data_IF_972257570907
#
_entry.id   IF_972257570907
#
_cell.length_a   1.000
_cell.length_b   1.000
_cell.length_c   1.000
_cell.angle_alpha   90.00
_cell.angle_beta   90.00
_cell.angle_gamma   90.00
#
_symmetry.space_group_name_H-M   'P 1'
#
loop_
_entity.id
_entity.type
_entity.pdbx_description
1 polymer ?
#
# COMPACT_ATOMS: atom_id res chain seq x y z
N UNK A 1 9.14 53.55 64.80
CA UNK A 1 7.72 53.91 64.77
C UNK A 1 7.48 54.22 63.91
N UNK A 2 6.94 53.56 62.79
CA UNK A 2 5.68 54.00 62.17
C UNK A 2 5.06 52.76 60.99
N UNK A 3 3.80 51.94 61.37
CA UNK A 3 3.55 50.83 60.59
C UNK A 3 2.87 51.79 59.26
N UNK A 4 3.49 50.27 58.34
CA UNK A 4 2.82 50.20 57.00
C UNK A 4 1.74 49.17 57.47
N UNK A 5 0.71 49.55 56.25
CA UNK A 5 -0.98 48.83 56.40
C UNK A 5 -0.33 48.08 54.98
N UNK A 6 -0.94 46.65 55.10
CA UNK A 6 -1.10 45.99 53.89
C UNK A 6 -2.48 45.98 53.51
N UNK A 7 -2.68 46.15 52.46
CA UNK A 7 -4.02 46.43 51.44
C UNK A 7 -4.19 45.52 50.57
N UNK A 8 -5.06 44.16 50.94
CA UNK A 8 -5.41 43.00 50.65
C UNK A 8 -6.17 43.15 49.10
N UNK A 9 -5.41 42.97 48.38
CA UNK A 9 -6.25 42.97 46.63
C UNK A 9 -6.70 42.07 46.48
N UNK A 10 -8.19 41.92 46.83
CA UNK A 10 -9.14 40.59 46.49
C UNK A 10 -8.43 40.27 44.25
N UNK A 11 -8.56 38.96 44.19
CA UNK A 11 -8.25 38.62 43.03
C UNK A 11 -10.13 38.39 42.38
N UNK A 12 -10.43 38.58 41.37
CA UNK A 12 -11.82 37.82 41.02
C UNK A 12 -11.92 37.34 40.28
N UNK A 13 -12.70 36.27 40.94
CA UNK A 13 -13.26 34.69 40.30
C UNK A 13 -13.96 34.51 38.83
N UNK A 14 -13.16 34.01 38.08
CA UNK A 14 -14.02 34.14 36.52
C UNK A 14 -14.16 32.80 36.59
N UNK A 15 -15.55 33.00 36.28
CA UNK A 15 -16.63 31.58 36.01
C UNK A 15 -16.42 31.27 34.82
N UNK A 16 -15.28 29.61 35.21
CA UNK A 16 -15.46 28.72 33.60
C UNK A 16 -16.82 28.60 33.51
N UNK A 17 -17.66 29.15 32.14
CA UNK A 17 -18.70 28.34 31.16
C UNK A 17 -18.12 26.65 31.47
N UNK A 18 -19.14 25.79 31.32
CA UNK A 18 -18.83 24.61 30.53
C UNK A 18 -19.61 24.21 29.22
N UNK A 19 -18.40 24.10 28.35
CA UNK A 19 -19.03 24.00 27.04
C UNK A 19 -17.96 24.07 26.07
N UNK A 20 -16.81 22.75 25.88
CA UNK A 20 -16.40 22.70 24.59
C UNK A 20 -15.54 21.57 24.99
N UNK A 21 -16.07 20.39 25.29
CA UNK A 21 -16.17 18.90 24.75
C UNK A 21 -15.74 18.57 23.24
N UNK A 22 -14.54 19.06 22.97
CA UNK A 22 -14.43 18.77 21.85
C UNK A 22 -14.32 17.32 21.95
N UNK A 23 -15.20 16.46 21.49
CA UNK A 23 -15.01 15.08 21.21
C UNK A 23 -14.00 14.32 20.06
N UNK A 24 -13.41 14.00 20.98
CA UNK A 24 -11.75 13.63 20.46
C UNK A 24 -12.74 11.95 19.98
N UNK A 25 -13.12 12.07 18.75
CA UNK A 25 -13.58 10.89 17.78
C UNK A 25 -12.45 10.15 17.34
N UNK A 26 -12.42 8.60 17.48
CA UNK A 26 -11.03 7.67 18.13
C UNK A 26 -10.68 7.38 17.03
N UNK A 27 -9.41 7.26 17.08
CA UNK A 27 -8.32 7.53 16.28
C UNK A 27 -8.26 6.33 15.63
N UNK A 28 -9.84 4.95 15.48
CA UNK A 28 -9.74 4.05 15.41
C UNK A 28 -10.57 4.08 13.86
N UNK A 29 -10.96 4.79 13.40
CA UNK A 29 -11.34 5.59 11.99
C UNK A 29 -10.77 6.05 10.89
N UNK A 30 -9.73 6.53 11.42
CA UNK A 30 -9.05 7.66 10.26
C UNK A 30 -8.43 6.10 8.97
N UNK A 31 -8.68 7.15 7.42
CA UNK A 31 -8.55 6.60 6.72
C UNK A 31 -6.72 6.06 6.52
N UNK A 32 -6.27 5.30 5.62
CA UNK A 32 -5.37 5.17 5.48
C UNK A 32 -4.67 5.76 4.40
N UNK A 33 -5.25 5.40 3.40
CA UNK A 33 -5.48 6.39 1.87
C UNK A 33 -6.44 6.79 1.67
N UNK A 34 -6.61 8.14 1.56
CA UNK A 34 -7.76 8.82 0.02
C UNK A 34 -7.48 9.70 -0.55
N UNK A 35 -8.46 8.99 -1.54
CA UNK A 35 -7.60 9.80 -3.26
C UNK A 35 -9.56 10.31 -3.44
N UNK A 36 -9.69 11.67 -3.86
CA UNK A 36 -10.93 12.21 -4.23
C UNK A 36 -10.36 13.28 -5.57
N UNK A 37 -11.28 12.57 -6.27
CA UNK A 37 -11.40 13.20 -7.71
C UNK A 37 -9.85 13.41 -8.53
N UNK A 38 -8.99 12.32 -8.29
CA UNK A 38 -7.37 12.63 -8.80
C UNK A 38 -7.64 12.44 -10.70
N UNK A 39 -6.97 13.45 -10.88
CA UNK A 39 -6.63 12.91 -12.81
C UNK A 39 -5.35 13.15 -12.34
N UNK A 40 -4.30 12.59 -13.66
CA UNK A 40 -2.86 12.21 -13.64
C UNK A 40 -2.80 13.00 -15.34
N UNK A 41 -2.14 14.19 -15.98
CA UNK A 41 -1.91 14.09 -17.42
C UNK A 41 -0.15 13.96 -17.07
N UNK A 42 0.30 13.61 -18.21
CA UNK A 42 1.51 13.68 -18.63
C UNK A 42 1.73 14.34 -20.02
N UNK A 43 2.89 15.68 -19.97
CA UNK A 43 3.04 16.72 -20.76
C UNK A 43 4.21 15.10 -21.82
N UNK A 44 3.92 14.57 -23.02
CA UNK A 44 4.87 14.35 -23.59
C UNK A 44 5.23 14.91 -24.96
N UNK A 45 6.24 14.18 -25.64
CA UNK A 45 6.80 14.79 -27.37
C UNK A 45 5.09 14.94 -28.05
N UNK A 46 4.89 14.07 -27.91
CA UNK A 46 3.26 13.18 -28.66
C UNK A 46 2.09 14.18 -28.42
N UNK A 47 2.13 15.19 -27.52
CA UNK A 47 1.01 15.47 -26.70
C UNK A 47 0.69 14.88 -25.55
N UNK A 48 -0.84 15.74 -24.67
CA UNK A 48 -1.18 15.24 -23.71
C UNK A 48 -1.31 13.38 -23.19
N UNK A 49 -1.04 12.89 -22.17
CA UNK A 49 -1.11 11.87 -21.79
C UNK A 49 -2.16 11.62 -20.59
N UNK A 50 -3.20 10.97 -20.56
CA UNK A 50 -3.77 10.77 -19.71
C UNK A 50 -3.77 9.50 -18.90
N UNK A 51 -3.02 9.87 -17.72
CA UNK A 51 -3.30 8.43 -17.15
C UNK A 51 -3.78 8.08 -16.22
N UNK A 52 -4.27 8.88 -15.52
CA UNK A 52 -5.64 8.78 -14.29
C UNK A 52 -6.41 9.84 -14.86
N UNK A 53 -7.89 9.49 -14.34
CA UNK A 53 -9.22 10.19 -14.55
C UNK A 53 -10.23 10.32 -13.75
N UNK A 54 -10.42 11.23 -12.91
CA UNK A 54 -11.60 10.86 -11.55
C UNK A 54 -11.16 9.60 -11.03
N UNK A 55 -10.44 9.55 -10.29
CA UNK A 55 -10.09 8.17 -8.93
C UNK A 55 -10.45 8.61 -8.04
N UNK A 56 -11.24 7.88 -7.34
CA UNK A 56 -11.60 7.96 -6.03
C UNK A 56 -11.41 6.74 -5.42
N UNK A 57 -10.53 6.84 -4.20
CA UNK A 57 -10.57 5.77 -3.45
C UNK A 57 -10.14 6.28 -2.19
N UNK A 58 -10.46 5.13 -1.13
CA UNK A 58 -10.56 5.19 0.06
C UNK A 58 -9.78 3.97 0.72
N UNK A 59 -9.01 3.30 1.39
CA UNK A 59 -8.36 2.55 2.02
C UNK A 59 -8.37 2.58 3.22
N UNK A 60 -9.06 2.35 4.31
CA UNK A 60 -8.78 1.78 5.48
C UNK A 60 -7.72 1.52 6.63
N UNK A 61 -7.56 2.09 7.54
CA UNK A 61 -6.16 1.49 8.26
C UNK A 61 -6.26 0.33 8.23
N UNK A 62 -5.39 -0.74 8.44
CA UNK A 62 -4.88 -1.76 8.34
C UNK A 62 -6.03 -2.81 7.57
N UNK A 63 -6.43 -2.00 6.12
CA UNK A 63 -7.25 -2.86 5.29
C UNK A 63 -6.00 -3.00 4.06
N UNK A 64 -6.08 -3.99 3.42
CA UNK A 64 -5.41 -4.75 2.03
C UNK A 64 -5.88 -4.62 1.01
N UNK A 65 -5.75 -3.61 0.33
CA UNK A 65 -6.42 -3.46 -1.34
C UNK A 65 -5.41 -3.98 -2.03
N UNK A 66 -6.08 -4.34 -3.14
CA UNK A 66 -4.89 -4.70 -4.48
C UNK A 66 -5.32 -3.97 -5.57
N UNK A 67 -4.61 -3.48 -6.55
CA UNK A 67 -5.38 -2.80 -7.45
C UNK A 67 -4.86 -3.87 -8.67
N UNK A 68 -5.95 -4.28 -9.19
CA UNK A 68 -5.28 -4.96 -10.47
C UNK A 68 -6.13 -3.81 -12.35
N UNK A 69 -5.51 -4.05 -12.81
CA UNK A 69 -6.28 -3.97 -14.35
C UNK A 69 -5.06 -4.07 -15.50
N UNK A 70 -5.13 -3.86 -17.03
CA UNK A 70 -4.41 -3.97 -17.91
C UNK A 70 -2.93 -2.93 -17.34
N UNK A 71 -2.02 -3.48 -18.23
CA UNK A 71 -0.90 -2.68 -18.36
C UNK A 71 -1.09 -1.73 -19.17
N UNK A 72 -0.24 -0.85 -18.00
CA UNK A 72 -0.23 1.18 -18.54
C UNK A 72 -1.81 1.69 -18.13
N UNK A 73 -2.62 1.11 -17.42
CA UNK A 73 -3.99 1.74 -17.19
C UNK A 73 -3.52 2.58 -15.70
N UNK A 74 -2.53 2.67 -15.04
CA UNK A 74 -2.16 4.08 -14.33
C UNK A 74 -2.20 3.37 -12.74
N UNK A 75 -1.93 1.78 -12.44
CA UNK A 75 -2.07 1.57 -11.25
C UNK A 75 -0.63 1.98 -10.25
N UNK A 76 0.40 1.90 -10.83
CA UNK A 76 1.95 2.12 -10.69
C UNK A 76 1.54 3.22 -10.45
N UNK A 77 1.38 4.60 -11.36
CA UNK A 77 0.71 6.19 -11.15
C UNK A 77 0.00 6.26 -9.97
N UNK A 78 -0.64 6.00 -10.02
CA UNK A 78 -2.04 5.83 -8.57
C UNK A 78 -0.72 5.71 -6.92
N UNK A 79 -0.19 5.16 -6.93
CA UNK A 79 0.70 4.40 -6.14
C UNK A 79 1.34 5.49 -6.16
N UNK A 80 2.66 6.24 -6.95
CA UNK A 80 3.72 6.99 -6.90
C UNK A 80 3.18 8.16 -6.66
N UNK A 81 1.67 8.80 -6.92
CA UNK A 81 0.88 9.95 -6.39
C UNK A 81 1.01 9.68 -4.65
N UNK A 82 0.39 8.03 -4.18
CA UNK A 82 0.45 8.27 -3.28
C UNK A 82 1.76 8.66 -2.05
N UNK A 83 2.23 7.89 -2.48
CA UNK A 83 3.93 8.24 -1.95
C UNK A 83 4.94 9.55 -2.38
N UNK A 84 4.17 10.72 -3.02
CA UNK A 84 4.61 11.46 -3.10
C UNK A 84 5.98 11.53 -3.69
N UNK A 85 5.86 10.39 -4.93
CA UNK A 85 6.63 10.45 -5.68
C UNK A 85 6.46 11.02 -7.23
N UNK A 86 5.29 11.88 -7.14
CA UNK A 86 4.49 13.08 -8.74
C UNK A 86 3.54 13.23 -8.22
N UNK A 87 3.08 14.18 -8.39
CA UNK A 87 1.96 15.17 -8.17
C UNK A 87 0.41 15.06 -9.38
N UNK A 88 -0.36 15.34 -8.43
CA UNK A 88 -1.35 15.50 -9.20
C UNK A 88 -1.68 15.68 -10.14
N UNK A 89 -2.35 15.89 -11.27
CA UNK A 89 -2.91 17.36 -11.73
C UNK A 89 -4.22 17.96 -11.17
N UNK A 90 -4.86 17.19 -10.89
CA UNK A 90 -6.23 17.70 -10.31
C UNK A 90 -6.76 16.67 -9.31
N UNK A 91 -7.53 17.29 -8.42
CA UNK A 91 -7.75 16.33 -6.76
C UNK A 91 -7.18 16.30 -5.70
N UNK A 92 -7.27 15.76 -5.04
CA UNK A 92 -6.57 15.61 -3.65
C UNK A 92 -6.54 14.15 -3.12
N UNK A 93 -5.39 13.84 -2.48
CA UNK A 93 -4.66 12.88 -1.82
C UNK A 93 -4.17 13.28 0.03
N UNK A 94 -4.82 12.29 0.60
CA UNK A 94 -4.11 12.08 1.93
C UNK A 94 -3.82 10.78 2.32
N UNK A 95 -2.62 10.96 2.92
CA UNK A 95 -2.19 9.56 3.96
C UNK A 95 -2.19 9.65 5.28
N UNK A 96 -3.14 8.97 6.06
CA UNK A 96 -3.52 9.27 7.24
C UNK A 96 -3.94 10.55 7.77
N UNK A 97 -4.84 11.46 6.87
CA UNK A 97 -5.25 12.46 6.80
C UNK A 97 -4.01 13.76 6.42
N UNK A 98 -3.27 13.50 6.11
CA UNK A 98 -1.58 14.05 6.12
C UNK A 98 -1.78 14.37 4.63
N UNK A 99 -1.01 15.61 4.08
CA UNK A 99 -0.31 15.59 2.62
C UNK A 99 0.63 14.31 2.21
N UNK A 100 0.43 13.49 0.97
CA UNK A 100 1.42 12.60 0.83
C UNK A 100 2.99 13.49 1.10
N UNK A 101 2.87 14.15 0.88
CA UNK A 101 4.64 15.13 0.75
C UNK A 101 5.19 14.95 3.03
N UNK A 102 3.83 15.40 3.48
CA UNK A 102 4.11 15.52 4.95
C UNK A 102 3.97 13.98 6.03
N UNK A 103 3.41 12.85 4.94
CA UNK A 103 3.38 11.81 5.22
C UNK A 103 5.13 10.99 4.63
N UNK A 104 5.09 11.09 3.93
CA UNK A 104 6.86 10.75 3.10
C UNK A 104 7.34 11.43 4.59
N UNK A 105 7.79 12.48 4.64
CA UNK A 105 8.86 13.08 5.75
C UNK A 105 8.25 12.32 7.36
N UNK A 106 7.05 12.05 7.44
CA UNK A 106 7.09 11.78 8.79
C UNK A 106 7.09 10.04 9.08
N UNK A 107 7.34 9.46 7.73
CA UNK A 107 7.77 7.60 7.19
C UNK A 107 6.44 7.02 7.57
N UNK A 108 5.53 7.16 7.38
CA UNK A 108 4.04 6.92 7.67
C UNK A 108 3.58 5.88 6.54
N UNK A 109 5.07 5.64 5.67
CA UNK A 109 4.94 3.74 4.64
C UNK A 109 6.23 3.81 4.05
N UNK A 110 6.44 2.30 3.99
CA UNK A 110 7.43 1.78 3.10
C UNK A 110 6.63 1.43 1.86
N UNK A 111 7.81 1.37 0.85
CA UNK A 111 7.55 1.05 -0.66
C UNK A 111 8.26 -0.07 -0.99
N UNK A 112 8.04 -0.76 -2.18
CA UNK A 112 8.55 -1.72 -2.50
C UNK A 112 8.28 -1.64 -4.31
N UNK A 113 8.94 -1.36 -5.17
CA UNK A 113 8.76 -0.80 -6.24
C UNK A 113 9.21 -2.52 -6.94
N UNK A 114 8.65 -2.80 -8.25
CA UNK A 114 8.67 -3.51 -9.49
C UNK A 114 9.76 -4.18 -9.64
N UNK A 115 11.15 -2.74 -9.58
CA UNK A 115 12.01 -2.71 -9.84
C UNK A 115 12.55 -2.78 -8.16
N UNK A 116 14.08 -3.60 -7.66
CA UNK A 116 14.61 -3.86 -6.45
C UNK A 116 14.87 -2.53 -6.23
N UNK A 117 15.30 -1.37 -6.76
CA UNK A 117 15.92 -0.66 -6.54
C UNK A 117 16.27 0.01 -5.39
N UNK A 118 17.82 -1.64 -5.48
CA UNK A 118 18.85 -1.53 -4.40
C UNK A 118 20.37 -0.77 -4.65
N UNK A 119 20.35 -0.49 -3.72
CA UNK A 119 22.05 0.32 -3.85
C UNK A 119 23.55 -0.62 -4.10
N UNK A 120 23.50 -0.40 -5.39
CA UNK A 120 24.71 -1.60 -5.87
C UNK A 120 26.26 -1.52 -5.29
N UNK A 121 26.26 -0.22 -4.54
CA UNK A 121 27.23 -0.18 -4.19
C UNK A 121 27.57 -0.71 -2.15
N UNK A 122 26.63 -1.12 -1.54
CA UNK A 122 25.99 -1.49 -0.24
C UNK A 122 25.60 -3.06 -0.33
N UNK A 123 25.94 -3.70 0.28
CA UNK A 123 25.76 -5.34 0.65
C UNK A 123 24.48 -5.22 1.14
N UNK A 124 23.25 -6.26 1.05
CA UNK A 124 22.03 -6.58 1.40
C UNK A 124 21.97 -6.32 2.69
N UNK A 125 22.94 -6.50 3.95
CA UNK A 125 22.20 -5.92 4.95
C UNK A 125 22.01 -4.39 5.15
N UNK A 126 22.91 -3.59 4.20
CA UNK A 126 23.05 -2.29 4.42
C UNK A 126 22.19 -1.67 3.67
N UNK A 127 21.87 -2.23 2.73
CA UNK A 127 20.25 -1.96 1.89
C UNK A 127 19.13 -1.76 3.23
N UNK A 128 18.61 -3.36 3.34
CA UNK A 128 17.63 -3.05 4.55
C UNK A 128 17.82 -2.10 5.76
N UNK A 129 19.09 -2.04 5.88
CA UNK A 129 19.39 -0.80 6.65
C UNK A 129 18.92 0.14 7.01
N UNK A 130 19.11 0.96 5.76
CA UNK A 130 19.11 2.67 4.59
C UNK A 130 18.05 3.31 5.46
N UNK A 131 16.91 2.66 5.76
CA UNK A 131 15.70 3.56 6.13
C UNK A 131 16.29 3.31 7.89
N UNK A 132 16.60 2.78 8.41
CA UNK A 132 16.56 2.44 9.52
C UNK A 132 17.61 3.57 10.46
N UNK A 133 19.04 3.51 9.32
CA UNK A 133 19.94 4.19 9.57
C UNK A 133 19.51 6.08 8.87
N UNK A 134 19.03 6.50 8.04
CA UNK A 134 18.26 7.85 7.86
C UNK A 134 17.47 8.06 8.79
N UNK A 135 17.21 7.52 9.63
CA UNK A 135 16.43 7.90 10.54
C UNK A 135 16.88 8.15 12.50
N UNK A 136 18.08 7.28 12.38
CA UNK A 136 18.94 7.63 12.94
C UNK A 136 18.51 6.39 14.19
N UNK A 137 18.04 5.80 14.05
CA UNK A 137 17.94 4.21 14.63
C UNK A 137 19.18 3.30 15.11
N UNK A 138 18.73 3.35 16.57
CA UNK A 138 20.46 2.95 17.69
C UNK A 138 21.38 1.34 16.94
N UNK A 139 22.33 1.57 16.87
CA UNK A 139 23.28 0.50 15.45
C UNK A 139 22.79 -0.75 16.16
N UNK A 140 22.40 -0.72 17.47
CA UNK A 140 22.26 -2.49 18.00
C UNK A 140 20.96 -2.59 17.42
N UNK A 141 19.84 -1.80 17.63
CA UNK A 141 18.32 -2.18 17.30
C UNK A 141 18.55 -2.50 16.08
N UNK A 142 19.15 -1.52 15.41
CA UNK A 142 18.66 -1.85 13.41
C UNK A 142 19.70 -3.05 13.23
N UNK A 143 20.80 -3.19 13.65
CA UNK A 143 21.24 -4.94 13.68
C UNK A 143 20.46 -5.48 14.21
N UNK A 144 19.80 -6.04 15.20
CA UNK A 144 18.56 -7.03 15.22
C UNK A 144 17.66 -6.83 14.32
N UNK A 145 17.17 -5.75 14.14
CA UNK A 145 16.50 -5.70 13.29
C UNK A 145 16.11 -6.07 11.31
N UNK A 146 17.30 -5.64 10.79
CA UNK A 146 18.12 -6.76 9.72
C UNK A 146 18.30 -7.78 9.82
N UNK A 147 18.66 -8.30 10.70
CA UNK A 147 18.69 -9.98 11.11
C UNK A 147 17.16 -10.13 11.30
N UNK A 148 16.18 -9.92 11.93
CA UNK A 148 14.81 -10.29 11.71
C UNK A 148 14.11 -10.60 10.44
N UNK A 149 14.73 -9.37 9.49
CA UNK A 149 13.96 -9.17 8.30
C UNK A 149 14.83 -10.26 7.19
N UNK A 150 16.20 -9.74 6.93
CA UNK A 150 16.65 -11.12 6.55
C UNK A 150 16.29 -12.88 6.65
N UNK A 151 16.10 -12.93 7.94
CA UNK A 151 15.67 -14.21 8.17
C UNK A 151 14.53 -14.74 7.45
N UNK A 152 13.36 -13.63 8.07
CA UNK A 152 12.15 -13.61 7.05
C UNK A 152 11.85 -13.76 5.98
N UNK A 153 12.76 -13.04 5.24
CA UNK A 153 12.61 -13.25 3.54
C UNK A 153 14.12 -13.98 3.23
N UNK A 154 14.45 -14.96 3.94
CA UNK A 154 15.18 -16.57 3.58
C UNK A 154 16.52 -16.19 2.78
N UNK A 155 17.25 -14.70 3.07
CA UNK A 155 18.49 -13.91 3.13
C UNK A 155 19.33 -13.74 3.81
N UNK A 156 19.72 -14.21 4.94
CA UNK A 156 20.57 -14.23 6.32
C UNK A 156 21.90 -14.82 5.57
N UNK A 157 22.08 -15.57 5.01
CA UNK A 157 23.40 -16.42 4.53
C UNK A 157 23.97 -15.24 3.84
N UNK A 158 23.16 -14.18 2.88
CA UNK A 158 23.74 -13.87 2.08
C UNK A 158 23.94 -11.78 2.26
N UNK A 159 23.71 -11.66 4.04
CA UNK A 159 23.61 -10.41 4.33
C UNK A 159 24.98 -9.02 4.22
N UNK A 160 26.00 -9.89 3.67
CA UNK A 160 27.60 -9.03 3.73
C UNK A 160 27.46 -9.54 2.06
N UNK A 161 26.91 -10.02 1.07
CA UNK A 161 27.00 -10.09 -0.88
C UNK A 161 26.42 -8.51 -0.79
N UNK A 162 26.41 -8.28 -2.23
CA UNK A 162 26.28 -7.35 -2.82
C UNK A 162 25.03 -7.41 -3.78
N UNK A 163 24.44 -5.95 -4.59
CA UNK A 163 23.27 -7.02 -5.18
C UNK A 163 23.26 -8.12 -6.82
N UNK A 164 24.65 -7.41 -7.36
CA UNK A 164 24.80 -8.17 -8.46
C UNK A 164 25.40 -9.68 -7.77
N UNK A 165 25.42 -9.90 -6.64
CA UNK A 165 25.74 -11.00 -6.54
C UNK A 165 24.59 -11.93 -6.82
N UNK A 166 23.57 -11.33 -6.17
CA UNK A 166 21.51 -11.85 -6.38
C UNK A 166 20.92 -12.01 -7.81
N UNK A 167 20.30 -12.73 -7.36
CA UNK A 167 19.43 -13.42 -8.34
C UNK A 167 18.51 -11.81 -8.62
N UNK A 168 17.40 -11.60 -9.86
CA UNK A 168 15.92 -10.82 -9.59
C UNK A 168 15.02 -10.68 -8.61
N UNK A 169 14.95 -12.26 -8.04
CA UNK A 169 13.93 -13.11 -7.03
C UNK A 169 14.75 -12.65 -5.60
N UNK A 170 15.93 -12.42 -5.66
CA UNK A 170 16.62 -12.29 -4.34
C UNK A 170 16.33 -11.00 -4.14
N UNK A 171 17.03 -10.32 -5.07
CA UNK A 171 17.19 -8.66 -4.73
C UNK A 171 16.00 -8.29 -4.19
N UNK A 172 14.89 -8.66 -5.17
CA UNK A 172 13.19 -8.10 -4.52
C UNK A 172 12.98 -8.43 -3.23
N UNK A 173 13.82 -9.73 -2.88
CA UNK A 173 13.06 -9.97 -0.95
C UNK A 173 13.82 -8.74 -0.33
N UNK A 174 14.96 -8.13 -1.01
CA UNK A 174 15.73 -7.69 0.20
C UNK A 174 14.69 -6.31 -0.06
N UNK A 175 14.42 -6.08 -1.39
CA UNK A 175 13.25 -4.52 -1.31
C UNK A 175 12.28 -4.68 -0.78
N UNK A 176 11.55 -5.72 -0.61
CA UNK A 176 10.41 -5.92 0.58
C UNK A 176 11.09 -6.09 1.89
N UNK A 177 12.09 -6.67 1.83
CA UNK A 177 12.64 -6.25 4.26
C UNK A 177 12.77 -4.85 4.26
N UNK A 178 13.40 -4.38 3.27
CA UNK A 178 13.78 -2.96 2.97
C UNK A 178 12.79 -1.85 3.39
N UNK A 179 11.60 -2.30 2.70
CA UNK A 179 10.18 -1.07 2.95
C UNK A 179 9.38 -1.86 3.99
N UNK A 180 9.84 -2.83 4.67
CA UNK A 180 9.06 -3.21 6.05
C UNK A 180 10.08 -2.63 7.37
N UNK A 181 11.36 -2.28 7.16
CA UNK A 181 12.58 -1.96 8.21
C UNK A 181 12.06 -0.92 9.17
N UNK A 182 11.31 -0.01 9.16
CA UNK A 182 10.75 0.74 9.97
C UNK A 182 9.38 0.31 10.13
N UNK A 183 8.59 -0.73 10.19
CA UNK A 183 7.20 -1.27 10.54
C UNK A 183 6.52 -0.23 10.71
N UNK A 184 6.31 0.09 8.96
CA UNK A 184 5.39 1.44 8.28
C UNK A 184 4.21 0.59 9.01
N UNK A 185 3.14 1.78 8.57
CA UNK A 185 1.51 1.70 9.05
C UNK A 185 0.97 1.64 7.60
N UNK A 186 1.90 1.95 6.52
CA UNK A 186 1.00 1.77 5.35
C UNK A 186 2.23 1.26 4.38
N UNK A 187 1.93 -0.33 3.40
CA UNK A 187 2.80 -0.73 2.77
C UNK A 187 2.32 -0.42 0.98
N UNK A 188 3.27 0.06 0.08
CA UNK A 188 3.37 0.61 -0.67
C UNK A 188 3.60 -0.84 -1.60
N UNK A 189 3.06 -1.48 -2.65
CA UNK A 189 4.13 -2.36 -3.09
C UNK A 189 3.51 -2.87 -4.56
N UNK A 190 4.45 -2.58 -5.59
CA UNK A 190 3.93 -2.23 -6.72
C UNK A 190 4.74 -3.19 -7.69
N UNK A 191 3.88 -4.62 -7.91
CA UNK A 191 4.49 -5.95 -8.56
C UNK A 191 5.56 -6.66 -7.56
N UNK A 192 5.72 -6.48 -6.23
CA UNK A 192 6.62 -7.07 -5.34
C UNK A 192 7.05 -8.56 -5.68
N UNK A 193 6.41 -9.78 -6.37
CA UNK A 193 6.52 -10.81 -6.46
C UNK A 193 6.78 -11.24 -7.92
N UNK A 194 6.94 -10.18 -8.85
CA UNK A 194 7.04 -10.65 -10.42
C UNK A 194 8.35 -11.25 -10.55
N UNK A 195 9.20 -11.17 -9.86
CA UNK A 195 10.78 -11.76 -10.45
C UNK A 195 10.67 -12.99 -9.44
N UNK A 196 9.92 -13.66 -8.90
CA UNK A 196 10.03 -14.97 -7.51
C UNK A 196 9.65 -16.04 -8.26
N UNK A 197 9.98 -17.18 -8.36
CA UNK A 197 9.47 -18.48 -8.91
C UNK A 197 8.21 -18.61 -8.02
N UNK A 198 7.50 -19.44 -7.97
CA UNK A 198 6.06 -19.88 -7.51
C UNK A 198 6.24 -20.36 -5.84
N UNK A 199 7.22 -21.09 -5.55
CA UNK A 199 7.25 -21.95 -4.33
C UNK A 199 7.67 -20.69 -3.51
N UNK A 200 8.92 -19.65 -4.24
CA UNK A 200 8.68 -17.97 -3.21
C UNK A 200 7.96 -17.31 -3.30
N UNK A 201 7.52 -17.16 -4.36
CA UNK A 201 6.13 -15.82 -4.38
C UNK A 201 4.86 -16.86 -3.15
N UNK A 202 4.85 -17.92 -3.30
CA UNK A 202 3.83 -18.00 -2.00
C UNK A 202 3.94 -18.01 -1.05
N UNK A 203 5.03 -18.38 -0.22
CA UNK A 203 6.07 -18.01 0.98
C UNK A 203 5.65 -16.92 1.57
N UNK A 204 5.99 -16.21 0.45
CA UNK A 204 6.19 -14.44 0.71
C UNK A 204 4.60 -13.75 0.40
N UNK A 205 4.08 -13.91 0.27
CA UNK A 205 2.71 -13.91 0.15
C UNK A 205 1.79 -13.86 1.33
N UNK A 206 2.17 -15.43 2.10
CA UNK A 206 1.92 -15.75 2.89
C UNK A 206 2.05 -14.75 4.62
N UNK A 207 3.71 -14.80 4.48
CA UNK A 207 4.15 -13.96 4.78
C UNK A 207 3.85 -12.15 5.29
N UNK A 208 3.67 -11.56 3.49
CA UNK A 208 2.98 -10.79 4.02
C UNK A 208 2.00 -10.74 4.45
N UNK A 209 1.28 -11.51 4.51
CA UNK A 209 -0.82 -11.76 4.87
C UNK A 209 -0.15 -11.49 6.58
N UNK A 210 0.88 -12.26 6.93
CA UNK A 210 1.07 -12.27 8.52
C UNK A 210 1.38 -11.17 8.98
N UNK A 211 2.46 -10.58 8.25
CA UNK A 211 2.87 -9.04 9.05
C UNK A 211 1.71 -8.33 8.84
N UNK A 212 1.57 -8.15 8.06
CA UNK A 212 -0.23 -6.78 7.70
C UNK A 212 -1.06 -7.52 8.73
N UNK A 213 -1.36 -8.57 8.92
CA UNK A 213 -2.31 -8.78 10.20
C UNK A 213 -1.21 -8.49 11.46
N UNK A 214 -0.65 -8.95 11.93
CA UNK A 214 0.58 -8.75 13.29
C UNK A 214 0.94 -7.10 13.33
N UNK A 215 0.93 -6.39 12.80
CA UNK A 215 1.22 -5.20 12.24
C UNK A 215 0.15 -4.03 12.31
N UNK A 216 -0.83 -4.32 12.19
CA UNK A 216 -2.26 -3.88 11.42
C UNK A 216 -2.02 -2.63 10.50
N UNK A 217 -0.66 -2.77 9.73
CA UNK A 217 -0.35 -2.22 8.57
C UNK A 217 -1.73 -2.42 7.62
N UNK A 218 -2.08 -1.14 6.76
CA UNK A 218 -2.39 -1.28 5.25
C UNK A 218 -1.84 -1.34 4.67
N UNK A 219 -2.31 -2.20 3.15
CA UNK A 219 -1.37 -2.38 2.25
C UNK A 219 -2.47 -2.20 1.32
N UNK A 220 -1.14 -1.23 0.11
CA UNK A 220 -1.46 -0.78 -1.39
C UNK A 220 -0.81 -1.74 -1.92
N UNK A 221 -1.35 -2.84 -2.90
CA UNK A 221 -1.05 -3.54 -3.59
C UNK A 221 -0.99 -3.84 -4.87
N UNK A 222 -0.03 -3.40 -5.93
CA UNK A 222 -0.34 -3.69 -7.50
C UNK A 222 0.22 -4.77 -7.46
N UNK A 223 -0.85 -5.50 -8.83
CA UNK A 223 -0.64 -6.81 -9.10
C UNK A 223 -1.35 -6.85 -10.82
N UNK A 224 -0.59 -8.38 -11.77
CA UNK A 224 -2.07 -8.49 -12.48
C UNK A 224 -2.18 -9.83 -12.18
N UNK A 225 -1.87 -10.45 -11.34
CA UNK A 225 -1.85 -11.32 -11.13
C UNK A 225 -3.51 -11.42 -10.30
N UNK A 226 -4.60 -12.35 -11.09
CA UNK A 226 -5.84 -12.35 -10.41
C UNK A 226 -5.90 -13.05 -8.82
N UNK A 227 -5.26 -14.34 -9.01
CA UNK A 227 -5.10 -15.25 -7.95
C UNK A 227 -4.58 -14.74 -6.66
N UNK A 228 -3.54 -14.07 -7.25
CA UNK A 228 -2.64 -13.15 -6.12
C UNK A 228 -3.15 -12.25 -5.51
N UNK A 229 -4.24 -11.48 -6.14
CA UNK A 229 -5.01 -10.21 -5.82
C UNK A 229 -5.93 -10.56 -4.71
N UNK A 230 -7.08 -11.57 -4.65
CA UNK A 230 -7.42 -12.52 -4.15
C UNK A 230 -7.22 -13.36 -3.25
N UNK A 231 -6.30 -13.44 -3.09
CA UNK A 231 -5.74 -14.31 -1.62
C UNK A 231 -4.95 -13.62 -1.07
N UNK A 232 -4.64 -11.96 -1.15
CA UNK A 232 -3.86 -10.93 -0.21
C UNK A 232 -5.20 -10.14 -0.06
N UNK A 233 -5.79 -9.60 -0.68
CA UNK A 233 -6.49 -8.12 -0.05
C UNK A 233 -7.62 -8.55 0.40
N UNK A 234 -8.64 -7.96 1.16
CA UNK A 234 -9.75 -7.35 1.50
C UNK A 234 -10.52 -6.77 0.62
N UNK A 235 -10.03 -5.92 -0.62
CA UNK A 235 -10.87 -5.50 -1.51
C UNK A 235 -9.84 -5.71 -2.86
N UNK A 236 -10.60 -6.18 -3.88
CA UNK A 236 -9.43 -6.38 -4.91
C UNK A 236 -10.32 -4.60 -5.89
N UNK A 237 -9.79 -3.88 -6.38
CA UNK A 237 -10.00 -2.89 -7.09
C UNK A 237 -9.50 -3.07 -8.08
N UNK A 238 -10.57 -2.73 -9.17
CA UNK A 238 -10.45 -3.22 -10.75
C UNK A 238 -10.62 -1.66 -11.28
N UNK A 239 -9.51 -1.56 -12.28
CA UNK A 239 -9.07 -0.56 -13.08
C UNK A 239 -9.19 -0.29 -14.76
N UNK A 240 -10.16 0.65 -14.90
CA UNK A 240 -10.05 0.25 -16.61
C UNK A 240 -8.73 0.73 -17.62
N UNK A 241 -8.70 0.38 -18.86
CA UNK A 241 -7.70 0.66 -19.77
C UNK A 241 -7.60 2.23 -19.82
N UNK A 242 -6.36 3.15 -19.85
CA UNK A 242 -6.28 4.34 -20.25
C UNK A 242 -7.29 5.11 -20.76
N UNK A 243 -7.78 6.28 -20.26
CA UNK A 243 -7.01 6.61 -19.10
C UNK A 243 -8.04 6.12 -17.70
N UNK A 244 -7.07 5.57 -16.66
CA UNK A 244 -7.12 4.88 -15.66
C UNK A 244 -8.32 5.03 -14.85
N UNK A 245 -9.11 4.09 -14.58
CA UNK A 245 -10.72 5.00 -13.63
C UNK A 245 -10.65 3.61 -12.75
N UNK A 246 -11.15 3.78 -12.22
CA UNK A 246 -11.77 2.57 -11.07
C UNK A 246 -12.86 1.99 -12.01
N UNK A 247 -13.19 1.57 -12.01
CA UNK A 247 -14.57 0.41 -12.39
C UNK A 247 -15.22 -0.21 -11.54
N UNK A 248 -14.42 -0.96 -10.50
CA UNK A 248 -15.07 -1.90 -9.77
C UNK A 248 -14.52 -2.08 -8.62
N UNK A 249 -15.15 -2.19 -7.27
CA UNK A 249 -14.50 -2.74 -5.99
C UNK A 249 -15.21 -3.61 -5.56
N UNK A 250 -14.44 -5.00 -5.31
CA UNK A 250 -14.96 -6.27 -5.42
C UNK A 250 -14.30 -6.46 -3.32
N UNK A 251 -14.98 -6.99 -2.98
CA UNK A 251 -15.45 -7.11 -1.65
C UNK A 251 -14.51 -8.53 -1.73
N UNK A 252 -13.69 -9.39 -0.96
CA UNK A 252 -12.99 -10.56 -0.88
C UNK A 252 -13.81 -11.38 0.20
N UNK A 253 -14.73 -12.18 -0.01
CA UNK A 253 -15.36 -12.71 1.23
C UNK A 253 -14.70 -14.08 1.22
N UNK A 254 -13.63 -14.25 1.65
CA UNK A 254 -12.77 -15.38 1.32
C UNK A 254 -12.44 -16.16 3.02
N UNK A 255 -13.45 -16.83 3.83
CA UNK A 255 -12.93 -17.23 5.36
C UNK A 255 -13.23 -16.11 6.18
N UNK A 256 -14.20 -16.25 5.80
CA UNK A 256 -15.25 -14.63 6.91
C UNK A 256 -15.44 -14.61 8.46
N UNK A 257 -14.76 -15.98 8.64
CA UNK A 257 -14.78 -16.50 10.58
C UNK A 257 -13.75 -16.38 10.60
N UNK A 258 -12.63 -16.34 9.93
CA UNK A 258 -11.09 -16.42 10.25
C UNK A 258 -10.71 -15.26 9.62
N UNK A 259 -10.15 -14.28 10.20
CA UNK A 259 -9.04 -12.63 10.23
C UNK A 259 -8.47 -13.51 9.37
N UNK A 260 -7.49 -12.12 8.48
CA UNK A 260 -6.51 -12.16 7.42
C UNK A 260 -5.90 -13.31 7.91
N UNK A 261 -5.02 -13.19 8.80
CA UNK A 261 -4.01 -13.80 9.63
C UNK A 261 -3.91 -15.51 9.42
N UNK A 262 -5.21 -16.00 8.97
CA UNK A 262 -5.70 -17.69 9.24
C UNK A 262 -6.26 -17.70 7.54
N UNK A 263 -5.52 -16.81 6.77
CA UNK A 263 -5.45 -17.47 4.97
C UNK A 263 -4.05 -18.59 5.24
N UNK A 264 -4.42 -19.79 4.95
CA UNK A 264 -3.48 -20.55 4.23
C UNK A 264 -3.40 -20.88 2.83
N UNK A 265 -2.24 -21.41 2.72
CA UNK A 265 -2.05 -22.54 0.89
C UNK A 265 -3.64 -22.96 0.95
N UNK A 266 -4.40 -23.94 2.09
CA UNK A 266 -5.42 -24.73 1.73
C UNK A 266 -6.68 -23.66 0.91
N UNK A 267 -6.48 -22.44 1.58
CA UNK A 267 -7.88 -21.37 0.99
C UNK A 267 -7.91 -21.35 -0.28
N UNK A 268 -6.55 -21.96 -1.36
CA UNK A 268 -6.68 -21.41 -2.80
C UNK A 268 -7.20 -22.78 -3.16
N UNK A 269 -7.74 -23.89 -2.79
CA UNK A 269 -7.96 -25.14 -3.22
C UNK A 269 -9.68 -25.34 -2.70
N UNK A 270 -10.03 -23.83 -2.25
CA UNK A 270 -11.65 -23.50 -1.75
C UNK A 270 -12.34 -22.92 -2.68
N UNK A 271 -13.64 -23.71 -3.14
CA UNK A 271 -14.67 -23.15 -4.22
C UNK A 271 -14.85 -21.73 -3.77
N UNK A 272 -14.93 -20.84 -3.17
CA UNK A 272 -14.81 -19.75 -2.65
C UNK A 272 -13.61 -18.89 -3.30
N UNK A 273 -12.74 -19.42 -3.25
CA UNK A 273 -11.64 -18.59 -3.93
C UNK A 273 -11.59 -18.80 -5.41
N UNK A 274 -12.08 -19.66 -5.99
CA UNK A 274 -12.65 -19.71 -7.71
C UNK A 274 -13.45 -19.14 -8.05
N UNK A 275 -14.56 -18.85 -7.57
CA UNK A 275 -15.73 -17.70 -7.31
C UNK A 275 -14.92 -16.19 -7.51
N UNK A 276 -14.53 -16.01 -6.52
CA UNK A 276 -13.94 -14.53 -6.70
C UNK A 276 -12.94 -14.38 -7.81
N UNK A 277 -12.33 -15.26 -7.66
CA UNK A 277 -11.02 -15.47 -8.86
C UNK A 277 -12.11 -14.62 -10.52
N UNK A 278 -13.02 -15.72 -10.71
CA UNK A 278 -14.02 -15.71 -11.82
C UNK A 278 -14.78 -14.09 -11.47
N UNK A 279 -15.10 -13.77 -10.36
CA UNK A 279 -15.77 -12.32 -10.09
C UNK A 279 -14.88 -11.31 -11.22
N UNK A 280 -13.90 -11.62 -9.81
CA UNK A 280 -12.76 -10.61 -10.48
C UNK A 280 -12.30 -10.62 -11.88
N UNK A 281 -11.98 -11.71 -12.32
CA UNK A 281 -11.88 -11.95 -13.98
C UNK A 281 -12.98 -11.27 -15.09
N UNK A 282 -14.22 -11.55 -14.52
CA UNK A 282 -15.58 -11.18 -15.24
C UNK A 282 -15.04 -9.35 -15.38
N UNK A 283 -15.20 -8.82 -14.15
CA UNK A 283 -14.94 -7.34 -13.71
C UNK A 283 -13.84 -6.82 -14.65
N UNK A 284 -12.67 -7.66 -14.66
CA UNK A 284 -11.56 -6.86 -16.14
C UNK A 284 -12.12 -6.84 -17.34
N UNK A 285 -12.63 -8.19 -17.82
CA UNK A 285 -12.86 -8.24 -19.46
C UNK A 285 -14.23 -7.17 -19.65
N UNK A 286 -14.92 -6.70 -18.50
CA UNK A 286 -15.89 -5.52 -18.05
C UNK A 286 -16.50 -6.25 -19.33
N UNK A 287 -17.84 -6.86 -19.05
CA UNK A 287 -19.15 -7.29 -19.88
C UNK A 287 -18.96 -7.08 -21.68
N UNK A 288 -18.26 -7.89 -21.68
CA UNK A 288 -18.30 -8.55 -23.34
C UNK A 288 -19.92 -8.64 -22.96
N UNK A 289 -20.80 -8.30 -23.86
CA UNK A 289 -22.12 -8.55 -23.47
C UNK A 289 -22.14 -10.08 -25.00
N UNK A 290 -22.47 -11.11 -24.34
CA UNK A 290 -22.75 -12.23 -25.11
C UNK A 290 -23.40 -11.65 -26.50
N UNK A 291 -22.96 -11.62 -27.32
CA UNK A 291 -23.27 -11.92 -28.68
C UNK A 291 -24.76 -11.11 -29.59
N UNK A 292 -24.32 -9.60 -29.60
CA UNK A 292 -25.21 -9.42 -31.13
C UNK A 292 -24.72 -10.04 -32.09
N UNK A 293 -25.86 -11.08 -32.61
CA UNK A 293 -25.66 -11.88 -33.59
C UNK A 293 -25.37 -11.04 -34.99
N UNK A 294 -24.25 -11.22 -35.41
CA UNK A 294 -23.85 -10.76 -37.07
C UNK A 294 -25.13 -10.72 -37.79
N UNK A 295 -25.48 -9.70 -38.05
CA UNK A 295 -26.75 -9.34 -39.48
C UNK A 295 -25.91 -9.65 -40.64
N UNK A 296 -26.67 -11.00 -40.98
CA UNK A 296 -26.38 -11.72 -42.07
C UNK A 296 -25.99 -10.71 -43.62
N UNK A 297 -24.80 -11.26 -44.14
CA UNK A 297 -24.26 -10.59 -45.45
C UNK A 297 -25.80 -11.49 -46.15
N UNK A 298 -26.86 -10.63 -46.69
CA UNK A 298 -27.69 -10.89 -47.83
C UNK A 298 -26.66 -10.43 -49.34
N UNK A 299 -26.86 -11.76 -49.68
CA UNK A 299 -26.23 -11.80 -51.09
C UNK A 299 -27.21 -11.25 -52.12
N UNK A 300 -26.91 -10.40 -52.84
CA UNK A 300 -27.16 -10.06 -54.39
C UNK A 300 -26.11 -10.02 -55.16
#
# INVERSE_FOLDING_TARGET
>A
MTEARATRRTRPTTHREPGDEVATAGAADAAAVEVRGVHKVFQTRDGELRALEAVDLTVAAGEFVSLIGPSGCGKSTLMRLVADLDEPTAGEIAVFGKTPARARLDQEYGIAFQQAGLLPWRTVAANVALPLELHGEASGARTARVTELLDMVGLAEFADRYPDQLSGGMQQRVAIARALAERPRLLLMDEPFGALDEMTREKMQAELVRIAAETGAAVVFVTHSIPEAVFLSDRVVVMSPRPGRIRDIIPMRLGVAAGRAERTEALREERGFFEMVTAVREALHGGAQPGTPARGLETR
#
